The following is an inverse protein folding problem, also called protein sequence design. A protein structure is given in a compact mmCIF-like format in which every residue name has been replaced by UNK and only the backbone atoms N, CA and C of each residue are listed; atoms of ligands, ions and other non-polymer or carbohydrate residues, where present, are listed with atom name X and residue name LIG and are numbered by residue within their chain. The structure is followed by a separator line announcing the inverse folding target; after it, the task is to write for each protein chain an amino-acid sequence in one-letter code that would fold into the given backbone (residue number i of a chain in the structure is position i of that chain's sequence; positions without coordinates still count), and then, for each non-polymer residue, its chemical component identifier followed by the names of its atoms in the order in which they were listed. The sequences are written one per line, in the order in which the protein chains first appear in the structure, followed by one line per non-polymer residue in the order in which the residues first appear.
data_IF_024102798212
#
_entry.id   IF_024102798212
#
_cell.length_a   1.000
_cell.length_b   1.000
_cell.length_c   1.000
_cell.angle_alpha   90.00
_cell.angle_beta   90.00
_cell.angle_gamma   90.00
#
_symmetry.space_group_name_H-M   'P 1'
#
loop_
_entity.id
_entity.type
_entity.pdbx_description
1 polymer ?
#
# COMPACT_ATOMS: atom_id res chain seq x y z
N UNK A 1 32.70 -9.22 -9.51
CA UNK A 1 31.61 -7.91 -9.40
C UNK A 1 30.54 -8.64 -9.72
N UNK A 2 29.67 -8.47 -9.50
CA UNK A 2 27.92 -9.15 -9.69
C UNK A 2 27.33 -7.84 -10.45
N UNK A 3 27.00 -8.34 -11.53
CA UNK A 3 26.37 -7.61 -12.81
C UNK A 3 25.07 -7.57 -12.37
N UNK A 4 24.42 -6.20 -12.27
CA UNK A 4 23.29 -5.34 -11.82
C UNK A 4 22.63 -6.16 -13.15
N UNK A 5 21.56 -6.97 -13.30
CA UNK A 5 20.41 -7.43 -14.51
C UNK A 5 19.81 -5.94 -14.50
N UNK A 6 20.25 -4.42 -15.25
CA UNK A 6 19.67 -3.48 -15.33
C UNK A 6 18.56 -3.64 -16.27
N UNK A 7 18.27 -4.76 -16.86
CA UNK A 7 16.96 -4.71 -18.13
C UNK A 7 15.39 -5.03 -17.22
N UNK A 8 15.10 -3.64 -17.34
CA UNK A 8 13.75 -3.37 -17.47
C UNK A 8 13.20 -4.41 -18.34
N UNK A 9 12.45 -5.63 -17.58
CA UNK A 9 11.27 -6.23 -18.59
C UNK A 9 9.75 -5.66 -18.72
N UNK A 10 10.26 -5.14 -19.75
CA UNK A 10 8.86 -3.80 -20.36
C UNK A 10 7.74 -4.59 -20.21
N UNK A 11 7.38 -5.74 -20.69
CA UNK A 11 6.38 -6.70 -20.82
C UNK A 11 5.70 -6.95 -19.13
N UNK A 12 7.00 -6.98 -18.31
CA UNK A 12 6.15 -6.84 -16.74
C UNK A 12 5.71 -5.35 -16.25
N UNK A 13 6.43 -3.88 -16.88
CA UNK A 13 5.89 -3.27 -16.35
C UNK A 13 4.50 -3.05 -16.66
N UNK A 14 4.35 -3.39 -18.34
CA UNK A 14 3.14 -3.04 -18.86
C UNK A 14 2.31 -3.85 -18.06
N UNK A 15 2.08 -5.03 -17.57
CA UNK A 15 1.28 -5.94 -16.55
C UNK A 15 1.44 -4.90 -15.15
N UNK A 16 1.69 -4.27 -15.04
CA UNK A 16 1.87 -4.14 -13.56
C UNK A 16 1.18 -2.69 -13.93
N UNK A 17 1.40 -1.74 -14.87
CA UNK A 17 0.67 -0.73 -15.24
C UNK A 17 -1.03 -1.12 -15.22
N UNK A 18 -1.23 -2.43 -16.13
CA UNK A 18 -2.66 -3.20 -16.13
C UNK A 18 -3.37 -3.45 -14.36
N UNK A 19 -2.45 -4.20 -13.85
CA UNK A 19 -3.07 -4.11 -12.29
C UNK A 19 -3.48 -2.95 -11.46
N UNK A 20 -2.53 -1.90 -11.50
CA UNK A 20 -2.45 -0.94 -10.93
C UNK A 20 -3.86 0.03 -11.51
N UNK A 21 -4.22 -0.03 -12.69
CA UNK A 21 -5.40 0.58 -13.19
C UNK A 21 -6.56 0.38 -12.69
N UNK A 22 -6.77 -1.31 -12.90
CA UNK A 22 -7.76 -2.40 -12.38
C UNK A 22 -7.85 -2.09 -10.56
N UNK A 23 -6.90 -1.53 -9.93
CA UNK A 23 -7.11 -1.38 -8.67
C UNK A 23 -7.83 0.03 -8.53
N UNK A 24 -7.29 1.15 -9.05
CA UNK A 24 -7.79 2.58 -9.58
C UNK A 24 -9.39 2.18 -9.96
N UNK A 25 -9.57 1.53 -10.80
CA UNK A 25 -11.20 1.46 -11.14
C UNK A 25 -12.19 0.64 -10.21
N UNK A 26 -11.47 -0.49 -9.28
CA UNK A 26 -12.29 -0.71 -8.31
C UNK A 26 -12.43 0.65 -7.10
N UNK A 27 -11.66 1.04 -6.53
CA UNK A 27 -11.89 2.56 -6.17
C UNK A 27 -12.67 3.35 -6.52
N UNK A 28 -12.64 3.65 -7.60
CA UNK A 28 -13.63 4.33 -8.42
C UNK A 28 -15.13 3.57 -8.54
N UNK A 29 -15.28 2.41 -8.40
CA UNK A 29 -16.45 1.82 -8.86
C UNK A 29 -17.87 2.71 -8.71
N UNK A 30 -18.00 3.27 -7.23
CA UNK A 30 -19.11 3.89 -6.64
C UNK A 30 -19.30 5.29 -7.59
N UNK A 31 -18.38 5.66 -7.69
CA UNK A 31 -19.02 7.12 -8.81
C UNK A 31 -19.34 6.37 -10.27
N UNK A 32 -18.15 5.75 -10.49
CA UNK A 32 -18.84 5.22 -11.98
C UNK A 32 -20.10 4.38 -11.83
N UNK A 33 -21.21 3.65 -10.72
CA UNK A 33 -21.77 3.15 -10.95
C UNK A 33 -23.14 4.55 -11.03
N UNK A 34 -22.67 5.74 -9.90
CA UNK A 34 -23.72 7.07 -9.58
C UNK A 34 -23.76 7.52 -11.24
N UNK A 35 -22.65 7.51 -12.16
CA UNK A 35 -22.39 7.78 -13.62
C UNK A 35 -23.54 7.26 -14.74
N UNK A 36 -23.71 5.86 -14.18
CA UNK A 36 -24.46 4.94 -15.10
C UNK A 36 -24.22 3.69 -14.94
N UNK A 37 -25.87 3.72 -14.64
CA UNK A 37 -26.63 2.21 -14.08
C UNK A 37 -26.07 1.25 -15.01
N UNK A 38 -25.83 1.39 -16.22
CA UNK A 38 -25.98 -0.03 -17.46
C UNK A 38 -24.41 -0.34 -17.42
N UNK A 39 -23.47 0.55 -16.65
CA UNK A 39 -21.96 0.36 -16.40
C UNK A 39 -21.79 -0.50 -15.43
N UNK A 40 -22.73 -0.20 -13.98
CA UNK A 40 -22.63 -1.22 -13.06
C UNK A 40 -22.93 -2.77 -13.31
N UNK A 41 -23.94 -2.88 -14.62
CA UNK A 41 -24.53 -4.47 -14.76
C UNK A 41 -23.48 -5.08 -15.78
N UNK A 42 -23.07 -4.38 -16.64
CA UNK A 42 -22.08 -4.96 -17.51
C UNK A 42 -20.76 -5.11 -17.02
N UNK A 43 -20.27 -4.14 -16.20
CA UNK A 43 -18.48 -4.03 -15.92
C UNK A 43 -18.88 -4.71 -13.99
N UNK A 44 -19.59 -4.57 -13.17
CA UNK A 44 -19.65 -5.35 -12.34
C UNK A 44 -18.76 -6.80 -12.10
N UNK A 45 -18.57 -7.48 -12.82
CA UNK A 45 -17.77 -8.47 -12.30
C UNK A 45 -16.41 -8.67 -12.53
N UNK A 46 -16.03 -7.92 -13.23
CA UNK A 46 -14.54 -7.52 -13.80
C UNK A 46 -14.03 -6.48 -12.49
N UNK A 47 -15.26 -5.24 -11.82
CA UNK A 47 -14.77 -4.03 -11.43
C UNK A 47 -15.11 -4.70 -10.03
N UNK A 48 -15.72 -5.71 -9.15
CA UNK A 48 -16.02 -6.10 -7.99
C UNK A 48 -14.45 -7.34 -7.63
N UNK A 49 -13.96 -7.75 -8.75
CA UNK A 49 -12.82 -8.71 -8.64
C UNK A 49 -11.48 -7.71 -8.26
N UNK A 50 -11.48 -6.57 -8.41
CA UNK A 50 -10.03 -5.67 -8.29
C UNK A 50 -9.21 -5.77 -6.51
N UNK A 51 -9.44 -6.83 -5.95
CA UNK A 51 -9.12 -7.70 -5.26
C UNK A 51 -7.69 -8.09 -5.95
N UNK A 52 -7.91 -9.14 -6.82
CA UNK A 52 -7.25 -9.32 -7.59
C UNK A 52 -6.11 -9.08 -8.20
N UNK A 53 -6.54 -7.31 -8.65
CA UNK A 53 -5.80 -6.59 -9.26
C UNK A 53 -4.47 -6.15 -8.15
N UNK A 54 -4.78 -6.52 -6.97
CA UNK A 54 -3.53 -6.22 -6.07
C UNK A 54 -2.78 -7.30 -5.67
N UNK A 55 -3.36 -7.93 -5.73
CA UNK A 55 -2.53 -9.11 -5.70
C UNK A 55 -1.74 -10.01 -6.78
N UNK A 56 -2.13 -9.50 -8.24
CA UNK A 56 -1.33 -9.90 -9.43
C UNK A 56 -0.48 -8.35 -8.99
N UNK A 57 -0.68 -7.27 -8.90
CA UNK A 57 0.58 -6.61 -8.74
C UNK A 57 1.76 -6.74 -7.26
N UNK A 58 1.40 -7.34 -6.49
CA UNK A 58 2.18 -7.33 -5.37
C UNK A 58 3.27 -8.88 -5.76
N UNK A 59 2.63 -9.67 -6.60
CA UNK A 59 3.15 -11.24 -7.25
C UNK A 59 4.51 -10.47 -8.35
N UNK A 60 3.81 -9.48 -9.58
CA UNK A 60 5.00 -9.32 -10.50
C UNK A 60 5.93 -8.18 -9.63
N UNK A 61 5.37 -7.74 -8.68
CA UNK A 61 6.47 -6.93 -7.89
C UNK A 61 7.54 -7.78 -7.04
N UNK A 62 7.07 -8.97 -6.60
CA UNK A 62 7.68 -9.29 -5.99
C UNK A 62 8.81 -10.52 -6.76
N UNK A 63 8.33 -11.36 -7.82
CA UNK A 63 9.00 -11.32 -9.10
C UNK A 63 10.47 -10.56 -9.72
N UNK A 64 10.17 -9.46 -10.03
CA UNK A 64 10.97 -8.06 -10.68
C UNK A 64 11.99 -8.03 -9.47
N UNK A 65 11.84 -7.88 -7.98
CA UNK A 65 12.69 -7.76 -7.03
C UNK A 65 13.40 -9.13 -6.62
N UNK A 66 13.47 -10.22 -6.64
CA UNK A 66 13.80 -11.42 -6.64
C UNK A 66 14.90 -11.50 -7.65
N UNK A 67 14.07 -11.84 -8.52
CA UNK A 67 15.15 -11.66 -10.26
C UNK A 67 16.12 -10.50 -9.87
N UNK A 68 15.71 -9.03 -9.68
CA UNK A 68 17.39 -8.20 -9.47
C UNK A 68 18.15 -8.53 -8.31
N UNK A 69 17.71 -9.07 -7.53
CA UNK A 69 18.43 -9.55 -5.90
C UNK A 69 18.70 -10.98 -5.72
N UNK A 70 18.89 -11.89 -6.28
CA UNK A 70 19.23 -13.17 -6.79
C UNK A 70 20.44 -13.42 -6.73
N UNK A 71 21.14 -12.78 -7.37
CA UNK A 71 22.50 -12.60 -7.95
C UNK A 71 23.24 -11.98 -7.13
N UNK A 72 22.58 -11.20 -5.50
CA UNK A 72 23.61 -10.97 -5.29
C UNK A 72 22.88 -11.37 -3.61
N UNK A 73 22.04 -12.06 -3.49
CA UNK A 73 21.68 -12.49 -2.61
C UNK A 73 22.78 -14.02 -2.18
N UNK A 74 22.72 -14.21 -3.72
CA UNK A 74 23.61 -15.44 -3.72
C UNK A 74 23.27 -17.34 -3.36
N UNK A 75 24.07 -18.42 -3.57
CA UNK A 75 23.32 -19.77 -3.32
C UNK A 75 23.14 -19.73 -2.13
N UNK A 76 23.53 -19.24 -0.74
CA UNK A 76 23.41 -19.46 0.49
C UNK A 76 22.74 -17.91 1.31
N UNK A 77 21.66 -18.30 1.66
CA UNK A 77 20.95 -17.29 2.75
C UNK A 77 21.68 -16.83 3.99
N UNK A 78 22.26 -15.13 3.85
CA UNK A 78 23.42 -14.58 4.72
C UNK A 78 22.36 -13.32 4.81
N UNK A 79 22.20 -13.20 6.80
CA UNK A 79 21.82 -12.35 7.49
C UNK A 79 21.95 -11.05 6.71
N UNK A 80 23.71 -11.28 6.68
CA UNK A 80 23.92 -9.50 6.94
C UNK A 80 23.28 -8.59 5.38
N UNK A 81 23.00 -9.51 4.40
CA UNK A 81 22.72 -9.19 3.11
C UNK A 81 21.15 -8.98 2.70
N UNK A 82 20.56 -9.43 3.36
CA UNK A 82 19.17 -9.94 3.72
C UNK A 82 19.12 -8.56 4.84
N UNK A 83 19.29 -8.50 5.65
CA UNK A 83 19.10 -7.13 6.81
C UNK A 83 19.52 -6.00 6.18
N UNK A 84 20.14 -5.80 4.83
CA UNK A 84 21.11 -4.77 4.17
C UNK A 84 19.73 -4.30 3.46
N UNK A 85 18.91 -5.25 2.91
CA UNK A 85 18.40 -5.40 1.63
C UNK A 85 16.76 -4.49 2.60
N UNK A 86 16.41 -5.39 2.80
CA UNK A 86 15.47 -4.98 4.31
C UNK A 86 15.71 -3.78 4.63
N UNK A 87 16.65 -3.40 5.21
CA UNK A 87 16.37 -1.56 5.39
C UNK A 87 16.51 -0.86 4.89
N UNK A 88 16.88 -0.87 3.43
CA UNK A 88 17.21 -0.09 2.19
C UNK A 88 15.65 -0.01 1.72
N UNK A 89 14.79 -0.98 1.88
CA UNK A 89 12.90 -0.85 2.06
C UNK A 89 12.56 -0.04 2.72
N UNK A 90 12.82 -0.58 3.94
CA UNK A 90 11.99 0.43 5.30
C UNK A 90 12.55 1.96 5.38
N UNK A 91 13.57 2.49 5.25
CA UNK A 91 14.16 3.15 5.04
C UNK A 91 13.56 4.48 3.76
N UNK A 92 13.28 3.51 2.70
CA UNK A 92 12.25 4.60 1.49
C UNK A 92 10.82 5.17 1.74
N UNK A 93 9.86 3.69 2.95
CA UNK A 93 8.72 3.78 2.93
C UNK A 93 8.11 4.65 3.94
N UNK A 94 9.28 4.05 4.98
CA UNK A 94 8.92 4.66 6.69
C UNK A 94 8.85 6.33 7.21
N UNK A 95 9.86 7.03 6.50
CA UNK A 95 10.00 8.51 6.57
C UNK A 95 8.69 9.05 5.54
N UNK A 96 7.88 8.57 4.58
CA UNK A 96 6.40 9.27 3.72
C UNK A 96 5.60 8.84 4.97
N UNK A 97 6.04 7.18 5.80
CA UNK A 97 4.59 7.10 6.16
C UNK A 97 4.64 8.07 7.62
N UNK A 98 5.86 8.11 7.89
CA UNK A 98 5.62 8.88 9.86
C UNK A 98 5.39 10.18 9.19
N UNK A 99 5.90 10.83 8.24
CA UNK A 99 5.42 12.54 7.78
C UNK A 99 4.06 12.12 7.54
N UNK A 100 2.95 11.52 6.94
CA UNK A 100 1.86 11.60 6.49
C UNK A 100 0.60 11.10 8.00
N UNK A 101 1.49 9.89 8.89
CA UNK A 101 0.98 10.11 10.34
C UNK A 101 1.02 11.29 11.15
N UNK A 102 1.72 12.12 11.09
CA UNK A 102 2.21 13.01 11.75
C UNK A 102 1.05 14.18 11.03
N UNK A 103 0.87 14.25 9.64
CA UNK A 103 0.08 15.17 8.98
C UNK A 103 -1.52 15.06 9.60
N UNK A 104 -1.80 14.06 9.55
CA UNK A 104 -2.82 13.02 9.62
C UNK A 104 -3.61 13.14 11.25
N UNK A 105 -2.79 13.05 12.01
CA UNK A 105 -2.62 13.29 13.42
C UNK A 105 -2.85 14.83 13.88
N UNK A 106 -1.63 15.82 13.19
CA UNK A 106 -1.84 16.96 13.55
C UNK A 106 -2.96 17.86 12.68
N UNK A 107 -3.87 16.69 11.72
CA UNK A 107 -5.17 17.38 10.96
C UNK A 107 -6.70 17.15 11.98
N UNK A 108 -6.39 15.66 12.76
CA UNK A 108 -7.32 15.45 13.72
C UNK A 108 -7.46 16.34 14.94
N UNK A 109 -5.98 16.75 15.91
CA UNK A 109 -6.06 17.60 17.08
C UNK A 109 -6.15 19.08 16.63
N UNK A 110 -5.88 19.68 15.22
CA UNK A 110 -6.53 20.80 14.50
C UNK A 110 -8.04 20.99 14.86
N UNK A 111 -8.91 19.67 14.24
CA UNK A 111 -10.32 19.48 13.96
C UNK A 111 -10.69 19.64 14.72
N UNK A 112 -10.49 18.81 16.11
CA UNK A 112 -10.95 19.13 18.02
C UNK A 112 -10.58 20.40 18.25
N UNK A 113 -10.28 21.65 17.99
CA UNK A 113 -9.48 22.76 18.62
C UNK A 113 -10.70 23.75 17.52
N UNK A 114 -10.99 23.61 16.11
CA UNK A 114 -10.65 24.50 15.49
C UNK A 114 -12.15 24.20 14.44
N UNK A 115 -13.28 23.06 14.73
CA UNK A 115 -14.13 23.17 14.43
C UNK A 115 -15.09 22.19 14.95
N UNK A 116 -16.66 22.37 14.81
CA UNK A 116 -17.36 21.66 15.51
C UNK A 116 -17.89 20.37 14.77
N UNK A 117 -17.18 19.92 14.33
CA UNK A 117 -17.61 18.97 13.32
C UNK A 117 -16.28 17.69 13.77
N UNK A 118 -16.49 17.22 14.90
CA UNK A 118 -15.28 16.14 15.68
C UNK A 118 -15.37 14.89 14.30
N UNK A 119 -14.37 14.98 13.83
CA UNK A 119 -13.67 13.24 12.95
C UNK A 119 -14.41 12.54 13.75
N UNK A 120 -15.79 11.49 13.57
CA UNK A 120 -16.14 10.43 14.41
C UNK A 120 -14.53 9.61 14.63
N UNK A 121 -13.40 9.68 13.87
CA UNK A 121 -12.34 8.87 13.68
C UNK A 121 -11.08 9.21 15.39
N UNK A 122 -11.86 10.72 15.70
CA UNK A 122 -10.96 11.33 16.77
C UNK A 122 -10.57 10.68 17.94
N UNK A 123 -12.07 10.20 18.08
CA UNK A 123 -12.35 9.26 19.34
C UNK A 123 -11.11 7.93 19.97
N UNK A 124 -10.92 7.27 18.01
CA UNK A 124 -10.16 6.25 18.13
C UNK A 124 -8.67 6.57 18.05
N UNK A 125 -8.25 8.03 17.92
CA UNK A 125 -6.80 8.12 18.15
C UNK A 125 -6.56 8.15 19.26
N UNK A 126 -6.07 6.96 19.95
CA UNK A 126 -5.30 6.67 21.26
C UNK A 126 -4.07 6.85 21.52
N UNK A 127 -3.06 7.08 22.76
CA UNK A 127 -1.82 6.69 22.18
C UNK A 127 -1.10 5.29 22.29
N UNK A 128 -1.85 4.42 22.21
CA UNK A 128 -2.21 2.74 22.05
C UNK A 128 -2.19 2.66 20.59
N UNK A 129 -2.87 3.34 19.54
CA UNK A 129 -3.35 3.50 18.35
C UNK A 129 -2.61 3.98 17.64
N UNK A 130 -1.48 5.06 17.82
CA UNK A 130 -0.83 5.75 17.86
C UNK A 130 0.76 5.38 17.75
N UNK A 131 0.49 3.91 18.46
CA UNK A 131 1.98 3.82 18.83
C UNK A 131 2.03 2.14 18.11
N UNK A 132 0.95 1.65 18.06
CA UNK A 132 0.75 0.41 16.53
C UNK A 132 0.71 0.99 15.47
N UNK A 133 0.46 2.22 15.37
CA UNK A 133 0.56 2.99 14.09
C UNK A 133 2.40 3.12 13.58
N UNK A 134 2.48 3.72 14.44
CA UNK A 134 4.58 4.07 14.33
C UNK A 134 5.17 3.07 13.65
N UNK A 135 4.48 1.55 14.97
CA UNK A 135 5.46 0.32 14.79
C UNK A 135 4.70 -0.49 13.43
N UNK A 136 3.95 -0.06 12.19
CA UNK A 136 2.89 -0.63 11.39
C UNK A 136 2.60 -1.75 12.01
N UNK A 137 2.17 -1.94 13.12
CA UNK A 137 1.14 -3.32 13.40
C UNK A 137 -0.04 -3.10 14.15
N UNK A 138 -0.69 -2.46 13.81
CA UNK A 138 -2.25 -1.64 13.73
C UNK A 138 -3.09 -3.38 13.22
N UNK A 139 -2.75 -3.55 11.86
CA UNK A 139 -3.20 -4.62 11.17
C UNK A 139 -3.01 -5.99 11.61
N UNK A 140 -2.33 -6.11 13.11
CA UNK A 140 -2.49 -7.34 13.75
C UNK A 140 -3.34 -7.65 14.87
N UNK A 141 -4.13 -5.98 14.86
CA UNK A 141 -5.30 -6.33 15.97
C UNK A 141 -6.65 -5.28 15.56
N UNK A 142 -6.83 -4.78 14.25
CA UNK A 142 -7.40 -4.52 13.09
C UNK A 142 -7.37 -5.43 12.12
N UNK A 143 -8.89 -5.90 11.68
CA UNK A 143 -9.04 -6.48 10.55
C UNK A 143 -8.77 -5.90 8.84
N UNK A 144 -9.31 -4.87 9.04
CA UNK A 144 -9.11 -3.92 7.86
C UNK A 144 -8.74 -2.28 7.89
N UNK A 145 -8.65 -1.69 7.16
CA UNK A 145 -8.52 -0.47 6.98
C UNK A 145 -9.72 0.35 7.42
N UNK A 146 -9.94 0.38 8.18
CA UNK A 146 -10.81 1.46 9.12
C UNK A 146 -10.27 2.09 10.07
N UNK A 147 -11.18 3.20 10.58
CA UNK A 147 -11.15 4.36 11.36
C UNK A 147 -9.47 5.35 11.20
N UNK A 148 -8.22 5.06 12.45
CA UNK A 148 -7.17 5.52 12.32
C UNK A 148 -6.40 4.54 11.72
N UNK A 149 -6.39 3.39 11.12
CA UNK A 149 -5.31 2.62 9.61
C UNK A 149 -5.75 3.62 8.62
N UNK A 150 -5.06 4.46 8.34
CA UNK A 150 -4.86 5.13 6.96
C UNK A 150 -3.73 4.16 6.00
#
# INVERSE_FOLDING_TARGET
MSAVRTGEIKALTGLRIVAALWVVFFHFRPLLWEASPRLKDELAPLLNAGAQGVDLFFILSGFVLTWNYLDRMGSSFKVKPTLHFLWLRLSRVWPVYLVTLHLAALWIIFTLHVGDVPSPDAAKLTAISYVRQVFLVQLWFEPFFDGTSW
#
